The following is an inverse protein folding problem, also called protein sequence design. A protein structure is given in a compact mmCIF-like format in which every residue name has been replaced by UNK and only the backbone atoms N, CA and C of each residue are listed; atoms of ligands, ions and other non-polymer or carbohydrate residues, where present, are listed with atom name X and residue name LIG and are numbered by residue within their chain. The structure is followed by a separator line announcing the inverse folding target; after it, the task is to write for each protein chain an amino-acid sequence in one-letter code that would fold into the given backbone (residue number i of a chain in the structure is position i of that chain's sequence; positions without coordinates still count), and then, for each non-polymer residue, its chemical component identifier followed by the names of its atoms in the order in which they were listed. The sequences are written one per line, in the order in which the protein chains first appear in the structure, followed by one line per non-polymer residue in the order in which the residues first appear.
data_IF_301363249064
#
_entry.id   IF_301363249064
#
_cell.length_a   1.000
_cell.length_b   1.000
_cell.length_c   1.000
_cell.angle_alpha   90.00
_cell.angle_beta   90.00
_cell.angle_gamma   90.00
#
_symmetry.space_group_name_H-M   'P 1'
#
loop_
_entity.id
_entity.type
_entity.pdbx_description
1 polymer ?
#
# COMPACT_ATOMS: atom_id res chain seq x y z
N UNK A 1 18.52 -9.30 8.45
CA UNK A 1 17.10 -9.35 8.52
C UNK A 1 16.88 -10.72 8.13
N UNK A 2 16.19 -11.47 9.16
CA UNK A 2 15.38 -12.73 8.90
C UNK A 2 14.10 -12.68 8.14
N UNK A 3 13.96 -12.55 7.08
CA UNK A 3 12.90 -12.52 6.31
C UNK A 3 11.56 -13.43 6.82
N UNK A 4 11.96 -14.66 6.71
CA UNK A 4 11.60 -16.04 6.88
C UNK A 4 10.57 -16.01 8.38
N UNK A 5 11.46 -15.74 9.51
CA UNK A 5 11.16 -15.41 10.89
C UNK A 5 9.62 -14.41 10.97
N UNK A 6 10.29 -13.07 10.39
CA UNK A 6 8.97 -12.58 10.03
C UNK A 6 8.17 -13.00 9.80
N UNK A 7 7.82 -12.78 8.44
CA UNK A 7 6.46 -13.79 7.86
C UNK A 7 5.90 -14.94 8.47
N UNK A 8 6.73 -15.67 8.80
CA UNK A 8 5.97 -16.79 9.70
C UNK A 8 5.31 -16.02 11.32
N UNK A 9 6.09 -15.04 11.81
CA UNK A 9 5.62 -14.40 12.98
C UNK A 9 4.13 -13.38 12.36
N UNK A 10 4.21 -12.50 10.79
CA UNK A 10 2.67 -12.22 10.59
C UNK A 10 1.63 -12.85 10.88
N UNK A 11 2.33 -13.74 9.80
CA UNK A 11 1.20 -15.13 9.37
C UNK A 11 0.26 -15.74 11.04
N UNK A 12 1.25 -15.87 12.03
CA UNK A 12 0.53 -16.18 13.48
C UNK A 12 -0.38 -15.40 14.35
N UNK A 13 0.20 -13.63 13.79
CA UNK A 13 -0.61 -12.76 14.82
C UNK A 13 -1.71 -12.29 13.70
N UNK A 14 -1.61 -12.43 12.65
CA UNK A 14 -2.83 -12.03 11.56
C UNK A 14 -3.78 -13.30 11.68
N UNK A 15 -5.20 -11.80 12.12
CA UNK A 15 -6.42 -13.04 12.05
C UNK A 15 -7.07 -13.01 11.22
N UNK A 16 -7.65 -14.10 10.94
CA UNK A 16 -8.91 -14.67 10.34
C UNK A 16 -9.57 -13.59 9.42
N UNK A 17 -9.46 -13.39 8.17
CA UNK A 17 -9.67 -12.34 7.59
C UNK A 17 -9.02 -11.15 7.36
N UNK A 18 -7.65 -10.89 8.03
CA UNK A 18 -6.66 -10.12 8.16
C UNK A 18 -6.09 -10.19 7.03
N UNK A 19 -5.52 -8.49 6.78
CA UNK A 19 -5.01 -8.44 5.57
C UNK A 19 -3.41 -7.59 5.79
N UNK A 20 -2.45 -8.00 5.31
CA UNK A 20 -1.27 -7.57 5.25
C UNK A 20 -0.68 -7.10 3.99
N UNK A 21 -0.15 -5.77 3.70
CA UNK A 21 0.38 -5.23 2.89
C UNK A 21 2.01 -4.97 3.06
N UNK A 22 2.85 -5.42 2.29
CA UNK A 22 4.27 -5.67 1.76
C UNK A 22 4.65 -4.77 0.92
N UNK A 23 5.59 -3.92 1.22
CA UNK A 23 5.79 -2.97 -0.08
C UNK A 23 7.46 -3.41 0.06
N UNK A 24 7.59 -3.75 -1.18
CA UNK A 24 9.28 -4.02 -1.14
C UNK A 24 9.69 -3.92 -2.65
N UNK A 25 10.93 -3.22 -2.71
CA UNK A 25 11.43 -3.39 -4.09
C UNK A 25 13.08 -4.34 -3.43
N UNK A 26 13.38 -4.42 -5.27
CA UNK A 26 14.89 -5.12 -5.28
C UNK A 26 15.86 -4.48 -5.68
N UNK A 27 17.04 -4.71 -5.32
CA UNK A 27 18.11 -4.26 -5.71
C UNK A 27 18.74 -4.84 -6.55
N UNK A 28 19.86 -4.01 -6.89
CA UNK A 28 20.72 -4.72 -8.50
C UNK A 28 21.97 -4.69 -7.54
N UNK A 29 22.40 -6.11 -7.88
CA UNK A 29 23.77 -6.62 -7.17
C UNK A 29 24.63 -7.30 -8.57
N UNK A 30 25.69 -6.78 -8.91
CA UNK A 30 26.38 -6.92 -9.85
C UNK A 30 26.02 -7.35 -11.27
N UNK A 31 25.12 -5.76 -11.55
CA UNK A 31 24.40 -6.38 -12.71
C UNK A 31 23.25 -6.91 -13.06
N UNK A 32 22.64 -7.70 -12.17
CA UNK A 32 21.57 -8.54 -12.05
C UNK A 32 20.64 -7.97 -10.62
N UNK A 33 19.35 -8.02 -10.91
CA UNK A 33 18.40 -7.81 -9.90
C UNK A 33 18.49 -9.20 -8.87
N UNK A 34 18.22 -8.71 -7.29
CA UNK A 34 18.19 -9.93 -6.54
C UNK A 34 16.73 -10.88 -6.61
N UNK A 35 15.67 -10.04 -7.36
CA UNK A 35 14.45 -11.11 -7.01
C UNK A 35 13.91 -11.37 -5.85
N UNK A 36 14.09 -10.51 -4.46
CA UNK A 36 13.94 -10.86 -3.78
C UNK A 36 11.94 -10.32 -3.30
N UNK A 37 11.71 -9.32 -3.49
CA UNK A 37 10.54 -9.13 -4.06
C UNK A 37 9.74 -10.50 -4.50
N UNK A 38 9.87 -11.37 -5.41
CA UNK A 38 9.07 -12.52 -5.67
C UNK A 38 9.57 -13.49 -5.13
N UNK A 39 10.40 -13.63 -4.61
CA UNK A 39 11.05 -14.61 -3.52
C UNK A 39 10.27 -14.66 -2.43
N UNK A 40 9.92 -13.63 -1.59
CA UNK A 40 9.61 -12.81 -0.37
C UNK A 40 8.33 -13.40 -0.66
N UNK A 41 7.22 -12.68 -2.09
CA UNK A 41 5.72 -12.86 -2.07
C UNK A 41 5.32 -14.68 -2.40
N UNK A 42 6.33 -15.76 -2.80
CA UNK A 42 6.25 -17.08 -2.72
C UNK A 42 6.16 -17.76 -1.67
N UNK A 43 6.93 -16.70 -0.81
CA UNK A 43 6.93 -17.35 0.72
C UNK A 43 5.96 -17.55 1.66
N UNK A 44 5.29 -15.47 1.66
CA UNK A 44 4.35 -15.69 2.00
C UNK A 44 3.20 -16.65 1.46
N UNK A 45 2.61 -17.25 -0.06
CA UNK A 45 1.76 -17.96 0.29
C UNK A 45 1.93 -19.67 0.98
N UNK A 46 3.63 -19.52 0.64
CA UNK A 46 3.88 -21.12 1.02
C UNK A 46 3.58 -21.06 2.57
N UNK A 47 3.74 -20.32 3.19
CA UNK A 47 2.85 -20.34 4.97
C UNK A 47 1.89 -19.88 4.84
N UNK A 48 1.40 -20.07 3.61
CA UNK A 48 -0.54 -20.25 4.32
C UNK A 48 -1.29 -18.74 3.56
N UNK A 49 -0.86 -17.35 3.41
CA UNK A 49 -1.23 -16.72 2.89
C UNK A 49 -2.17 -16.46 1.73
N UNK A 50 -2.90 -15.84 1.51
CA UNK A 50 -3.54 -15.85 0.08
C UNK A 50 -3.00 -14.55 -0.60
N UNK A 51 -2.45 -14.06 -1.83
CA UNK A 51 -1.73 -13.45 -2.89
C UNK A 51 -2.99 -12.23 -3.40
N UNK A 52 -3.74 -12.05 -2.31
CA UNK A 52 -5.10 -11.11 -2.96
C UNK A 52 -4.62 -10.28 -4.35
N UNK A 53 -3.99 -9.42 -3.89
CA UNK A 53 -3.42 -8.61 -5.19
C UNK A 53 -1.85 -8.31 -5.19
N UNK A 54 -1.71 -7.65 -6.44
CA UNK A 54 -0.25 -7.66 -6.69
C UNK A 54 -0.40 -6.31 -7.26
N UNK A 55 -0.07 -5.05 -6.33
CA UNK A 55 -0.18 -3.41 -6.70
C UNK A 55 1.02 -3.18 -7.08
N UNK A 56 1.46 -2.39 -7.65
CA UNK A 56 2.55 -0.97 -7.86
C UNK A 56 2.55 -0.20 -7.00
N UNK A 57 3.29 0.64 -6.35
CA UNK A 57 3.77 1.87 -5.89
C UNK A 57 4.56 2.17 -6.71
N UNK A 58 4.17 3.84 -7.82
CA UNK A 58 4.96 4.17 -8.87
C UNK A 58 5.46 5.51 -7.93
N UNK A 59 6.77 5.83 -7.99
CA UNK A 59 7.61 6.66 -7.26
C UNK A 59 8.36 7.77 -8.25
N UNK A 60 8.40 8.96 -8.58
CA UNK A 60 9.50 9.75 -8.97
C UNK A 60 10.77 9.60 -8.20
N UNK A 61 11.89 9.20 -8.71
CA UNK A 61 12.77 8.92 -8.29
C UNK A 61 14.15 9.68 -9.56
N UNK A 62 15.19 10.48 -8.90
CA UNK A 62 15.88 11.05 -9.75
C UNK A 62 16.38 9.69 -10.81
N UNK A 63 17.24 10.53 -12.16
CA UNK A 63 17.58 9.79 -13.23
C UNK A 63 19.02 9.09 -12.27
N UNK A 64 19.63 8.28 -12.57
CA UNK A 64 20.74 7.43 -11.96
C UNK A 64 21.57 7.13 -13.54
N UNK A 65 22.59 7.68 -13.87
CA UNK A 65 23.70 7.13 -14.68
C UNK A 65 24.01 5.19 -14.88
N UNK A 66 23.43 4.37 -15.95
CA UNK A 66 23.82 3.13 -15.67
C UNK A 66 23.00 3.07 -17.00
N UNK A 67 22.99 1.60 -17.46
CA UNK A 67 22.94 0.72 -18.53
C UNK A 67 21.64 0.19 -18.85
N UNK A 68 20.72 0.39 -17.81
CA UNK A 68 19.09 -0.22 -17.80
C UNK A 68 18.14 1.19 -17.77
N UNK A 69 16.91 0.29 -17.61
CA UNK A 69 15.89 1.64 -17.40
C UNK A 69 15.44 2.30 -16.16
N UNK A 70 15.14 3.42 -15.76
CA UNK A 70 15.07 3.62 -14.74
C UNK A 70 13.54 2.98 -13.75
N UNK A 71 13.92 2.04 -12.69
CA UNK A 71 13.23 1.80 -11.34
C UNK A 71 12.53 3.30 -11.23
N UNK A 72 11.30 2.93 -11.52
CA UNK A 72 10.36 3.74 -11.07
C UNK A 72 9.23 3.04 -10.20
N UNK A 73 8.91 2.27 -9.77
CA UNK A 73 8.37 1.49 -8.69
C UNK A 73 9.05 0.50 -8.13
N UNK A 74 7.89 0.28 -6.77
CA UNK A 74 7.91 -0.86 -5.56
C UNK A 74 6.48 -1.94 -6.15
N UNK A 75 6.76 -3.00 -5.54
CA UNK A 75 5.46 -3.51 -5.42
C UNK A 75 4.96 -3.77 -4.22
N UNK A 76 3.72 -3.79 -4.47
CA UNK A 76 2.86 -3.56 -2.75
C UNK A 76 2.13 -4.90 -2.93
N UNK A 77 2.52 -5.96 -2.46
CA UNK A 77 1.61 -7.17 -2.48
C UNK A 77 0.75 -7.35 -1.34
N UNK A 78 -0.55 -7.26 -1.19
CA UNK A 78 -1.56 -7.60 -0.75
C UNK A 78 -1.72 -9.12 -0.55
N UNK A 79 -1.43 -9.40 0.59
CA UNK A 79 -1.65 -10.34 1.47
C UNK A 79 -3.05 -10.59 2.50
N UNK A 80 -3.56 -12.12 2.43
CA UNK A 80 -4.94 -12.00 3.40
C UNK A 80 -4.48 -13.52 4.10
N UNK A 81 -5.12 -13.79 5.19
CA UNK A 81 -5.36 -14.73 5.95
C UNK A 81 -6.81 -15.01 5.54
N UNK A 82 -6.95 -16.16 4.45
CA UNK A 82 -8.27 -16.63 3.92
C UNK A 82 -9.00 -15.19 3.61
N UNK A 83 -10.55 -15.22 3.03
CA UNK A 83 -10.89 -13.83 2.31
C UNK A 83 -11.14 -12.77 2.97
N UNK A 84 -10.22 -11.88 2.84
CA UNK A 84 -10.10 -10.22 3.13
C UNK A 84 -11.76 -10.05 4.16
N UNK A 85 -11.45 -9.75 5.55
CA UNK A 85 -12.96 -9.72 6.03
C UNK A 85 -13.37 -8.07 5.62
N UNK A 86 -12.61 -7.20 5.48
CA UNK A 86 -12.54 -5.85 5.15
C UNK A 86 -11.91 -5.47 3.36
N UNK A 87 -13.04 -4.98 2.54
CA UNK A 87 -12.47 -3.85 2.05
C UNK A 87 -13.26 -3.06 1.45
N UNK A 88 -12.97 -1.68 1.81
CA UNK A 88 -13.10 -0.22 1.40
C UNK A 88 -12.35 0.51 0.13
N UNK A 89 -13.15 0.38 -1.50
CA UNK A 89 -11.98 0.55 -2.41
C UNK A 89 -11.90 1.88 -2.47
N UNK A 90 -10.88 2.52 -2.75
CA UNK A 90 -10.95 3.80 -3.41
C UNK A 90 -11.71 3.94 -4.79
N UNK A 91 -12.76 4.77 -4.37
CA UNK A 91 -13.33 5.62 -5.80
C UNK A 91 -12.98 6.68 -6.47
N UNK A 92 -12.80 6.48 -7.85
CA UNK A 92 -12.32 7.76 -8.52
C UNK A 92 -13.18 8.03 -9.57
N UNK A 93 -13.30 9.44 -10.12
CA UNK A 93 -14.03 9.56 -11.35
C UNK A 93 -13.97 8.69 -12.59
N UNK A 94 -15.16 8.19 -13.49
CA UNK A 94 -14.67 7.87 -15.01
C UNK A 94 -14.68 8.71 -15.79
N UNK A 95 -13.75 8.50 -16.55
CA UNK A 95 -12.87 9.59 -18.00
C UNK A 95 -14.78 9.76 -18.67
N UNK A 96 -15.51 8.79 -18.74
CA UNK A 96 -16.58 8.44 -19.83
C UNK A 96 -17.99 8.39 -18.50
N UNK A 97 -17.95 8.99 -18.06
CA UNK A 97 -19.39 9.08 -17.39
C UNK A 97 -20.41 9.86 -17.78
N UNK A 98 -21.63 9.12 -17.79
CA UNK A 98 -23.12 9.51 -18.27
C UNK A 98 -22.66 9.57 -20.07
N UNK A 99 -21.66 9.00 -20.43
CA UNK A 99 -21.67 8.65 -22.38
C UNK A 99 -21.93 6.93 -21.84
N UNK A 100 -22.36 6.94 -23.45
CA UNK A 100 -22.67 5.35 -23.89
C UNK A 100 -21.55 5.20 -24.58
N UNK A 101 -20.26 4.39 -24.34
CA UNK A 101 -19.27 3.91 -24.73
C UNK A 101 -19.54 2.87 -25.73
N UNK A 102 -19.99 3.27 -26.97
CA UNK A 102 -19.73 2.29 -28.51
C UNK A 102 -18.45 1.87 -28.62
N UNK A 103 -18.19 0.64 -27.62
CA UNK A 103 -16.89 -0.43 -27.94
C UNK A 103 -17.55 -1.66 -28.29
N UNK A 104 -16.43 -1.35 -29.87
CA UNK A 104 -17.08 -2.62 -30.40
C UNK A 104 -15.74 -3.70 -29.84
N UNK A 105 -16.87 -4.76 -29.00
CA UNK A 105 -16.39 -6.17 -28.90
C UNK A 105 -15.35 -6.94 -29.76
N UNK A 106 -14.41 -6.90 -29.46
CA UNK A 106 -13.63 -8.13 -30.54
C UNK A 106 -14.53 -9.66 -30.26
N UNK A 107 -15.12 -9.90 -31.61
CA UNK A 107 -15.61 -10.95 -31.78
C UNK A 107 -14.60 -12.12 -31.86
N UNK A 108 -14.38 -12.90 -31.04
CA UNK A 108 -13.68 -14.15 -31.31
C UNK A 108 -14.73 -15.40 -31.47
N UNK A 109 -15.54 -15.25 -32.71
CA UNK A 109 -15.99 -16.33 -33.61
C UNK A 109 -16.61 -17.05 -32.81
N UNK A 110 -17.64 -16.42 -32.06
CA UNK A 110 -19.02 -18.03 -32.13
C UNK A 110 -20.05 -16.80 -31.44
N UNK A 111 -21.24 -16.84 -32.20
CA UNK A 111 -22.60 -16.09 -32.08
C UNK A 111 -22.83 -14.85 -31.17
N UNK A 112 -23.48 -13.82 -32.04
CA UNK A 112 -23.47 -12.96 -31.49
C UNK A 112 -24.52 -12.69 -30.58
N UNK A 113 -23.87 -12.17 -29.22
CA UNK A 113 -24.24 -11.97 -27.66
C UNK A 113 -25.30 -11.25 -28.15
N UNK A 114 -26.65 -10.99 -27.88
CA UNK A 114 -28.13 -10.00 -27.98
C UNK A 114 -26.96 -8.63 -27.07
N UNK A 115 -27.44 -7.44 -27.73
CA UNK A 115 -26.82 -6.42 -27.61
C UNK A 115 -27.39 -6.00 -25.73
N UNK A 116 -26.03 -5.91 -25.20
CA UNK A 116 -26.82 -5.73 -23.81
C UNK A 116 -26.94 -4.36 -23.54
N UNK A 117 -28.27 -4.06 -23.00
CA UNK A 117 -28.85 -2.84 -22.54
C UNK A 117 -28.07 -1.89 -22.24
N UNK A 118 -27.65 -0.81 -22.95
CA UNK A 118 -26.71 0.31 -22.66
C UNK A 118 -27.29 0.84 -21.30
N UNK A 119 -26.52 0.49 -20.28
CA UNK A 119 -26.23 1.18 -18.84
C UNK A 119 -25.57 2.53 -19.04
N UNK A 120 -25.97 3.68 -18.49
CA UNK A 120 -25.33 4.78 -18.76
C UNK A 120 -23.75 4.46 -17.65
N UNK A 121 -22.89 4.92 -18.52
CA UNK A 121 -21.73 5.01 -17.58
C UNK A 121 -21.42 5.13 -16.26
N UNK A 122 -21.20 4.49 -15.22
CA UNK A 122 -20.85 4.82 -13.89
C UNK A 122 -20.04 5.95 -13.86
N UNK A 123 -20.57 7.31 -13.05
CA UNK A 123 -19.97 8.45 -12.24
C UNK A 123 -18.46 8.03 -12.21
N UNK A 124 -18.50 7.02 -11.03
CA UNK A 124 -17.22 6.70 -10.71
C UNK A 124 -17.09 5.10 -10.69
N UNK A 125 -15.74 4.71 -10.64
CA UNK A 125 -14.82 3.53 -10.49
C UNK A 125 -13.96 3.15 -9.76
N UNK A 126 -13.81 1.53 -9.05
CA UNK A 126 -12.71 1.72 -8.34
C UNK A 126 -11.01 1.88 -9.18
N UNK A 127 -10.46 2.48 -8.18
CA UNK A 127 -9.26 2.90 -8.45
C UNK A 127 -8.32 1.62 -8.69
N UNK A 128 -7.53 1.37 -9.92
CA UNK A 128 -6.77 0.73 -10.27
C UNK A 128 -5.48 0.05 -9.40
N UNK A 129 -4.76 -0.82 -9.63
CA UNK A 129 -3.77 -1.29 -8.65
C UNK A 129 -2.40 -0.34 -9.03
N UNK A 130 -2.42 0.33 -9.65
CA UNK A 130 -1.08 1.05 -10.05
C UNK A 130 -1.24 2.67 -9.53
N UNK A 131 -0.12 2.85 -8.26
CA UNK A 131 -0.77 3.74 -7.32
C UNK A 131 0.68 4.95 -7.44
N UNK A 132 0.38 6.35 -7.42
CA UNK A 132 1.54 6.94 -8.06
C UNK A 132 1.47 8.21 -6.53
N UNK A 133 2.06 8.00 -6.26
CA UNK A 133 2.54 9.16 -4.69
C UNK A 133 3.72 10.13 -5.15
N UNK A 134 3.65 11.50 -4.92
CA UNK A 134 4.57 12.29 -4.72
C UNK A 134 5.44 12.31 -3.69
N UNK A 135 6.95 11.72 -4.03
CA UNK A 135 7.76 11.79 -3.35
C UNK A 135 9.08 12.93 -2.90
N UNK A 136 9.61 12.83 -1.87
CA UNK A 136 10.70 13.59 -1.38
C UNK A 136 10.39 14.58 -0.53
N UNK A 137 11.10 16.36 -0.13
CA UNK A 137 11.27 17.12 0.64
C UNK A 137 9.32 17.48 0.98
N UNK A 138 8.82 17.21 1.61
CA UNK A 138 7.67 18.45 2.35
C UNK A 138 6.60 17.43 1.15
N UNK A 139 7.07 16.50 0.31
CA UNK A 139 6.24 15.74 -0.99
C UNK A 139 5.91 14.34 0.19
N UNK A 140 6.25 13.39 1.11
CA UNK A 140 6.47 12.40 1.73
C UNK A 140 5.62 12.64 3.06
N UNK A 141 6.00 13.96 3.43
CA UNK A 141 5.06 14.16 4.47
C UNK A 141 5.72 15.54 4.91
N UNK A 142 4.71 16.22 5.55
CA UNK A 142 4.88 17.75 6.17
C UNK A 142 5.57 17.66 7.76
N UNK A 143 5.78 16.47 7.82
CA UNK A 143 6.46 16.59 9.97
C UNK A 143 8.23 16.84 9.30
N UNK A 144 8.56 17.66 9.78
CA UNK A 144 10.30 18.15 9.49
C UNK A 144 10.85 16.83 10.25
N UNK A 145 10.40 16.47 11.59
CA UNK A 145 10.81 15.51 12.30
C UNK A 145 11.32 13.94 11.59
N UNK A 146 9.95 13.46 10.56
CA UNK A 146 10.04 12.74 10.10
C UNK A 146 11.39 12.19 9.11
N UNK A 147 12.34 13.24 8.50
CA UNK A 147 13.38 13.19 7.88
C UNK A 147 14.24 12.96 8.97
N UNK A 148 14.30 12.76 9.82
CA UNK A 148 15.45 12.17 10.48
C UNK A 148 16.14 10.70 10.46
N UNK A 149 14.57 10.13 9.86
CA UNK A 149 14.50 8.82 9.74
C UNK A 149 15.20 8.82 7.77
N UNK A 150 15.86 7.53 7.62
CA UNK A 150 16.83 7.40 6.03
C UNK A 150 15.63 7.15 5.19
N UNK A 151 14.94 6.34 5.33
CA UNK A 151 13.79 5.93 4.18
C UNK A 151 12.33 6.13 5.14
N UNK A 152 11.51 7.00 4.44
CA UNK A 152 10.25 7.32 4.54
C UNK A 152 9.58 7.27 3.64
N UNK A 153 8.56 6.30 3.63
CA UNK A 153 7.22 6.63 2.23
C UNK A 153 6.32 7.47 2.82
N UNK A 154 5.62 7.89 1.71
CA UNK A 154 4.26 8.94 1.59
C UNK A 154 3.23 8.20 2.92
N UNK A 155 2.82 9.86 3.45
CA UNK A 155 1.75 9.36 4.32
C UNK A 155 0.20 8.82 3.81
N UNK A 156 0.26 9.21 2.53
CA UNK A 156 -0.70 8.92 1.48
C UNK A 156 -0.91 7.79 0.95
N UNK A 157 0.18 7.21 0.77
CA UNK A 157 0.30 5.48 0.50
C UNK A 157 0.00 4.12 1.75
N UNK A 158 0.38 5.43 3.07
CA UNK A 158 -0.10 3.98 4.41
C UNK A 158 -1.68 4.22 4.58
N UNK A 159 -1.85 5.82 4.53
CA UNK A 159 -3.16 6.07 4.57
C UNK A 159 -4.77 5.48 3.87
N UNK A 160 -4.06 5.21 2.65
CA UNK A 160 -4.78 4.62 1.38
C UNK A 160 -4.78 3.20 1.92
N UNK A 161 -3.94 2.47 2.14
CA UNK A 161 -4.17 0.97 2.47
C UNK A 161 -4.66 0.72 3.81
N UNK A 162 -4.22 1.99 4.66
CA UNK A 162 -5.37 1.46 6.11
C UNK A 162 -6.88 1.47 5.94
N UNK A 163 -7.21 2.80 5.07
CA UNK A 163 -8.55 3.01 4.61
C UNK A 163 -8.88 1.78 3.98
N UNK A 164 -8.44 1.27 3.35
CA UNK A 164 -8.92 -0.03 2.20
C UNK A 164 -9.22 -1.45 3.07
N UNK A 165 -8.41 -1.65 3.95
CA UNK A 165 -7.89 -2.76 4.40
C UNK A 165 -8.45 -3.07 6.01
N UNK A 166 -9.45 -1.81 6.29
CA UNK A 166 -9.56 -1.85 7.78
C UNK A 166 -10.55 -0.89 7.77
N UNK A 167 -11.77 -1.08 9.15
CA UNK A 167 -12.28 -0.16 9.55
C UNK A 167 -11.91 1.00 10.84
N UNK A 168 -12.44 2.22 10.76
CA UNK A 168 -12.08 2.70 12.46
C UNK A 168 -12.47 1.66 13.59
N UNK A 169 -11.69 1.71 14.78
CA UNK A 169 -11.40 0.42 16.08
C UNK A 169 -10.78 -0.45 15.27
N UNK A 170 -10.34 -0.78 14.02
CA UNK A 170 -9.36 -1.98 13.62
C UNK A 170 -8.07 -1.76 14.22
N UNK A 171 -7.03 -2.45 14.15
CA UNK A 171 -5.52 -2.13 14.88
C UNK A 171 -4.80 -2.90 13.43
N UNK A 172 -4.05 -1.63 13.53
CA UNK A 172 -2.76 -1.20 12.35
C UNK A 172 -1.74 -2.15 13.17
N UNK A 173 -0.84 -3.07 12.24
CA UNK A 173 0.15 -3.24 13.08
C UNK A 173 1.89 -3.30 11.80
N UNK A 174 2.58 -2.16 12.53
CA UNK A 174 3.90 -2.23 11.71
C UNK A 174 4.80 -3.08 12.53
N UNK A 175 5.01 -3.98 11.93
CA UNK A 175 6.43 -4.44 12.59
C UNK A 175 8.09 -3.80 12.07
N UNK A 176 7.84 -2.75 11.26
CA UNK A 176 9.04 -1.77 11.04
C UNK A 176 8.71 -0.39 11.04
N UNK A 177 8.68 0.13 12.04
CA UNK A 177 7.67 1.38 12.31
C UNK A 177 8.57 2.55 11.92
N UNK A 178 9.95 2.12 12.15
CA UNK A 178 10.42 3.78 11.58
C UNK A 178 10.00 4.80 12.08
N UNK A 179 9.84 5.96 11.19
CA UNK A 179 9.57 7.08 12.06
C UNK A 179 7.90 7.30 12.42
N UNK A 180 7.03 6.46 12.12
CA UNK A 180 6.05 6.11 12.57
C UNK A 180 4.80 6.49 11.22
N UNK A 181 4.86 6.65 10.77
CA UNK A 181 3.80 6.95 9.45
C UNK A 181 2.65 6.26 9.26
N UNK A 182 2.77 4.61 9.42
CA UNK A 182 2.08 3.95 9.42
C UNK A 182 0.67 4.35 11.04
N UNK A 183 2.01 3.82 11.95
CA UNK A 183 0.71 4.55 13.02
C UNK A 183 0.09 5.78 13.26
N UNK A 184 0.87 7.06 12.54
CA UNK A 184 -0.07 8.52 12.68
C UNK A 184 -0.96 7.91 11.27
N UNK A 185 -0.64 7.63 10.49
CA UNK A 185 -2.34 7.20 9.30
C UNK A 185 -3.21 6.48 9.77
N UNK A 186 -3.00 5.42 11.04
CA UNK A 186 -3.88 5.22 11.55
C UNK A 186 -4.76 5.91 12.62
N UNK A 187 -3.74 6.44 13.14
CA UNK A 187 -4.56 7.45 14.36
C UNK A 187 -5.47 8.23 13.70
N UNK A 188 -4.73 8.51 12.63
CA UNK A 188 -5.18 10.34 12.59
C UNK A 188 -7.04 9.96 11.33
N UNK A 189 -6.74 8.22 10.93
CA UNK A 189 -7.87 7.99 10.66
C UNK A 189 -8.54 6.72 11.06
N UNK A 190 -8.86 6.91 12.84
CA UNK A 190 -9.51 6.33 13.69
C UNK A 190 -9.13 5.00 14.08
N UNK A 191 -8.10 4.33 13.50
CA UNK A 191 -7.80 3.15 13.81
C UNK A 191 -7.15 3.24 14.67
N UNK A 192 -6.95 1.83 15.80
CA UNK A 192 -5.95 1.78 16.61
C UNK A 192 -4.64 1.25 15.83
N UNK A 193 -3.48 1.33 16.69
CA UNK A 193 -1.40 1.17 16.14
C UNK A 193 -1.23 0.45 17.11
N UNK A 194 -0.29 -0.55 16.49
CA UNK A 194 0.89 -0.91 17.60
C UNK A 194 2.01 -0.99 16.33
N UNK A 195 3.23 -0.70 16.82
CA UNK A 195 4.46 -0.84 16.10
C UNK A 195 5.74 -1.52 16.67
N UNK A 196 6.59 -1.77 15.98
CA UNK A 196 7.91 -2.24 17.03
C UNK A 196 9.22 -1.45 15.71
N UNK A 197 9.72 -0.93 16.11
CA UNK A 197 11.12 -0.92 15.99
C UNK A 197 12.29 -0.97 16.26
N UNK A 198 13.63 -1.71 15.66
CA UNK A 198 15.05 -2.06 16.44
C UNK A 198 15.55 -1.08 17.17
N UNK A 199 15.85 -0.21 16.25
CA UNK A 199 15.97 1.78 16.92
C UNK A 199 15.59 2.00 17.92
N UNK A 200 15.74 2.95 19.04
CA UNK A 200 15.28 3.18 20.03
C UNK A 200 14.95 4.97 19.59
N UNK A 201 16.00 5.11 18.88
CA UNK A 201 15.69 6.68 18.13
C UNK A 201 14.58 6.77 17.39
N UNK A 202 14.56 5.94 16.17
CA UNK A 202 13.35 5.86 15.83
C UNK A 202 11.74 5.85 15.87
N UNK A 203 11.75 5.16 17.35
CA UNK A 203 10.69 4.60 18.29
C UNK A 203 10.01 6.67 18.82
N UNK A 204 11.63 6.83 18.90
CA UNK A 204 11.24 7.99 19.86
C UNK A 204 10.69 9.05 18.56
N UNK A 205 10.94 9.23 17.26
CA UNK A 205 10.98 10.12 16.51
C UNK A 205 8.91 9.73 16.23
N UNK A 206 9.07 8.51 15.96
CA UNK A 206 7.43 7.84 16.19
C UNK A 206 6.49 8.76 17.55
N UNK A 207 7.20 8.73 18.64
CA UNK A 207 6.56 8.81 19.57
C UNK A 207 5.84 10.26 19.75
N UNK A 208 7.27 11.06 19.12
CA UNK A 208 6.96 12.41 18.91
C UNK A 208 5.81 12.96 17.82
N UNK A 209 6.16 12.25 16.97
CA UNK A 209 4.77 12.76 15.57
C UNK A 209 3.59 12.02 15.93
N UNK A 210 3.56 11.01 16.65
CA UNK A 210 2.12 10.97 17.28
C UNK A 210 1.15 11.75 18.58
N UNK A 211 2.33 12.47 19.47
CA UNK A 211 2.27 13.37 20.08
C UNK A 211 1.34 14.46 19.36
N UNK A 212 2.58 15.04 18.44
CA UNK A 212 2.01 16.21 17.70
C UNK A 212 0.52 15.75 16.93
N UNK A 213 0.18 14.41 16.56
CA UNK A 213 -0.53 14.32 15.54
C UNK A 213 -1.88 14.34 16.46
N UNK A 214 -1.93 13.59 17.87
CA UNK A 214 -2.94 13.80 18.78
C UNK A 214 -3.44 15.01 19.14
N UNK A 215 -2.24 16.03 19.46
CA UNK A 215 -2.91 17.35 20.15
C UNK A 215 -3.17 17.95 18.87
N UNK A 216 -2.82 17.97 17.47
CA UNK A 216 -3.95 18.58 16.42
C UNK A 216 -5.55 17.84 16.28
N UNK A 217 -5.66 17.04 16.40
CA UNK A 217 -6.91 16.32 17.01
C UNK A 217 -7.86 17.10 17.37
N UNK A 218 -7.21 17.59 18.75
CA UNK A 218 -7.64 17.84 20.21
C UNK A 218 -8.52 19.18 19.67
N UNK A 219 -7.73 19.82 18.96
CA UNK A 219 -7.29 21.10 18.83
C UNK A 219 -8.77 21.52 17.84
N UNK A 220 -9.54 20.14 17.18
CA UNK A 220 -10.61 20.39 16.31
C UNK A 220 -11.68 19.89 16.29
N UNK A 221 -11.90 18.85 17.50
CA UNK A 221 -12.74 18.26 18.07
C UNK A 221 -13.55 19.30 19.23
#
# INVERSE_FOLDING_TARGET
FDFEAVAKELYRVTKQGGVVVWVVGDATINGSETGTSFRQALYFKEIGFNLHDTMIYKSEKPPLTHNRYEQKFEYMFVFSKGKPKTFNPIMIDCKYAGSNPMGTFRHTGKETQKAHKQSKGNEFKIKGNVWEYATGFQKTTKDKIAYQHPAIFPEQLAKDHIISWSNPGDLVFDPFLGSGTTAKMALLNGRNYCGIDISEEYCEIARKRLEQAQAQQSLFA
#
